data_IF_296758254878
#
_entry.id   IF_296758254878
#
_cell.length_a   1.000
_cell.length_b   1.000
_cell.length_c   1.000
_cell.angle_alpha   90.00
_cell.angle_beta   90.00
_cell.angle_gamma   90.00
#
_symmetry.space_group_name_H-M   'P 1'
#
loop_
_entity.id
_entity.type
_entity.pdbx_description
1 polymer ?
#
# COMPACT_ATOMS: atom_id res chain seq x y z
N UNK A 1 36.14 -9.93 37.45
CA UNK A 1 35.62 -10.38 35.94
C UNK A 1 34.47 -9.24 35.65
N UNK A 2 34.86 -8.88 34.97
CA UNK A 2 34.09 -7.78 34.29
C UNK A 2 34.40 -7.13 33.47
N UNK A 3 33.99 -8.49 32.11
CA UNK A 3 34.15 -7.89 30.70
C UNK A 3 33.22 -7.05 30.12
N UNK A 4 33.59 -5.80 29.85
CA UNK A 4 32.97 -4.53 29.24
C UNK A 4 32.86 -4.77 27.74
N UNK A 5 31.33 -4.78 27.48
CA UNK A 5 30.71 -4.59 26.96
C UNK A 5 31.23 -3.94 24.78
N UNK A 6 32.39 -4.36 24.56
CA UNK A 6 32.83 -3.34 23.29
C UNK A 6 31.64 -3.72 22.30
N UNK A 7 31.13 -2.38 22.12
CA UNK A 7 30.21 -1.87 20.77
C UNK A 7 31.29 -1.98 19.72
N UNK A 8 30.01 -3.08 19.26
CA UNK A 8 30.36 -3.16 17.14
C UNK A 8 29.69 -2.30 16.74
N UNK A 9 30.44 -0.76 16.57
CA UNK A 9 29.84 -0.05 15.08
C UNK A 9 30.17 -0.90 14.20
N UNK A 10 29.26 -0.63 13.05
CA UNK A 10 29.71 -1.12 11.79
C UNK A 10 29.95 -0.11 11.00
N UNK A 11 31.55 -0.42 10.96
CA UNK A 11 31.84 0.50 9.57
C UNK A 11 31.39 0.31 8.31
N UNK A 12 31.25 2.02 8.09
CA UNK A 12 30.51 2.63 6.72
C UNK A 12 28.85 3.55 6.76
N UNK A 13 28.76 3.59 7.98
CA UNK A 13 27.73 4.86 8.10
C UNK A 13 28.68 6.10 7.99
N UNK A 14 28.70 6.57 6.97
CA UNK A 14 28.77 8.09 6.94
C UNK A 14 28.00 8.59 7.95
N UNK A 15 28.84 9.43 8.77
CA UNK A 15 28.17 10.83 10.14
C UNK A 15 27.04 11.49 8.95
N UNK A 16 25.77 11.31 10.08
CA UNK A 16 24.48 12.04 9.39
C UNK A 16 24.51 13.51 9.21
N UNK A 17 25.14 14.11 8.01
CA UNK A 17 25.14 15.41 7.45
C UNK A 17 23.96 16.41 8.00
N UNK A 18 24.22 17.13 8.75
CA UNK A 18 23.15 17.78 8.73
C UNK A 18 22.66 18.51 7.78
N UNK A 19 20.92 17.83 7.26
CA UNK A 19 20.37 18.04 5.95
C UNK A 19 19.32 19.59 6.24
N UNK A 20 19.40 21.03 5.95
CA UNK A 20 18.70 21.82 6.45
C UNK A 20 17.12 21.17 5.47
N UNK A 21 16.18 22.08 6.02
CA UNK A 21 14.80 21.31 5.45
C UNK A 21 14.66 22.85 5.34
N UNK A 22 14.08 23.54 4.02
CA UNK A 22 13.74 24.43 3.87
C UNK A 22 12.53 24.77 4.22
N UNK A 23 12.24 25.53 5.28
CA UNK A 23 10.75 25.91 5.81
C UNK A 23 9.86 27.15 4.75
N UNK A 24 8.87 26.65 3.87
CA UNK A 24 7.94 27.26 2.66
C UNK A 24 8.20 26.17 1.67
N UNK A 25 8.73 24.92 1.51
CA UNK A 25 8.29 24.12 0.09
C UNK A 25 7.38 23.42 0.47
N UNK A 26 6.65 23.21 -0.78
CA UNK A 26 5.79 22.63 -1.26
C UNK A 26 6.01 21.05 -1.09
N UNK A 27 5.80 20.06 -0.21
CA UNK A 27 6.48 18.64 -1.04
C UNK A 27 5.22 18.35 -2.12
N UNK A 28 5.58 17.80 -3.35
CA UNK A 28 5.06 17.24 -3.97
C UNK A 28 4.90 15.50 -3.51
N UNK A 29 3.38 15.25 -3.57
CA UNK A 29 2.99 13.73 -2.82
C UNK A 29 2.88 12.76 -4.71
N UNK A 30 3.90 12.08 -4.22
CA UNK A 30 3.91 11.30 -5.35
C UNK A 30 2.97 9.85 -5.01
N UNK A 31 3.29 9.78 -3.88
CA UNK A 31 2.82 8.31 -3.54
C UNK A 31 0.94 8.49 -3.50
N UNK A 32 0.27 7.23 -4.73
CA UNK A 32 -1.32 6.96 -4.64
C UNK A 32 -1.72 5.61 -3.86
N UNK A 33 -2.61 5.30 -3.32
CA UNK A 33 -3.16 4.20 -3.02
C UNK A 33 -4.01 4.11 -4.15
N UNK A 34 -4.09 2.70 -4.63
CA UNK A 34 -4.64 2.67 -6.26
C UNK A 34 -6.18 1.64 -5.66
N UNK A 35 -7.14 1.69 -6.35
CA UNK A 35 -8.03 0.90 -6.01
C UNK A 35 -7.90 -0.61 -6.74
N UNK A 36 -8.96 -1.33 -6.87
CA UNK A 36 -8.92 -2.62 -7.80
C UNK A 36 -9.14 -2.13 -9.37
N UNK A 37 -10.75 -1.47 -9.56
CA UNK A 37 -10.45 -0.76 -10.97
C UNK A 37 -9.25 0.07 -11.34
N UNK A 38 -8.56 0.53 -10.84
CA UNK A 38 -7.48 1.22 -11.16
C UNK A 38 -6.28 0.71 -11.37
N UNK A 39 -6.13 -0.33 -10.75
CA UNK A 39 -4.91 -1.21 -10.70
C UNK A 39 -5.41 -1.95 -12.33
N UNK A 40 -6.25 -1.93 -12.53
CA UNK A 40 -6.48 -3.47 -13.47
C UNK A 40 -6.50 -2.20 -15.07
N UNK A 41 -7.13 -0.98 -14.60
CA UNK A 41 -6.76 -0.04 -15.90
C UNK A 41 -5.15 0.12 -16.20
N UNK A 42 -4.37 0.11 -14.80
CA UNK A 42 -2.97 0.54 -15.52
C UNK A 42 -1.90 -0.53 -15.73
N UNK A 43 -2.51 -1.92 -15.52
CA UNK A 43 -2.07 -2.90 -15.74
C UNK A 43 -2.05 -3.74 -17.11
N UNK A 44 -3.53 -2.99 -17.73
CA UNK A 44 -3.64 -3.39 -19.06
C UNK A 44 -2.48 -1.98 -20.05
N UNK A 45 -2.82 -1.21 -19.48
CA UNK A 45 -2.01 0.10 -20.16
C UNK A 45 -0.61 -0.33 -20.39
N UNK A 46 -0.16 -1.10 -19.45
CA UNK A 46 1.52 -0.95 -19.67
C UNK A 46 1.96 -2.28 -20.67
N UNK A 47 2.41 -1.27 -21.56
CA UNK A 47 3.47 -2.41 -22.39
C UNK A 47 4.27 -3.05 -22.23
N UNK A 48 5.01 -3.50 -20.72
CA UNK A 48 6.08 -4.14 -20.04
C UNK A 48 5.16 -4.43 -18.56
N UNK A 49 5.56 -5.34 -18.08
CA UNK A 49 5.37 -5.74 -17.03
C UNK A 49 6.31 -6.89 -16.15
N UNK A 50 6.89 -6.32 -14.96
CA UNK A 50 8.17 -7.25 -14.34
C UNK A 50 7.44 -7.91 -13.11
N UNK A 51 7.78 -8.59 -11.96
CA UNK A 51 7.43 -8.76 -10.87
C UNK A 51 8.49 -9.04 -10.15
N UNK A 52 8.81 -8.56 -8.83
CA UNK A 52 9.68 -9.13 -7.84
C UNK A 52 8.85 -9.30 -6.41
N UNK A 53 10.26 -9.45 -5.61
CA UNK A 53 9.58 -9.95 -4.27
C UNK A 53 9.50 -8.50 -3.85
N UNK A 54 8.74 -8.69 -2.40
CA UNK A 54 8.71 -7.38 -1.51
C UNK A 54 9.64 -7.40 -0.50
N UNK A 55 10.50 -6.42 -0.99
CA UNK A 55 11.67 -6.25 -0.08
C UNK A 55 11.73 -6.17 1.06
N UNK A 56 10.56 -5.32 1.75
CA UNK A 56 10.15 -4.90 3.31
C UNK A 56 9.73 -5.87 3.54
N UNK A 57 9.30 -6.79 2.93
CA UNK A 57 8.87 -8.41 3.95
C UNK A 57 9.44 -9.51 3.91
N UNK A 58 10.22 -9.72 3.12
CA UNK A 58 11.69 -10.14 3.17
C UNK A 58 12.95 -9.85 4.25
N UNK A 59 12.81 -8.80 4.01
CA UNK A 59 13.73 -8.01 5.50
C UNK A 59 13.44 -8.25 7.13
N UNK A 60 11.80 -8.22 6.97
CA UNK A 60 11.17 -8.06 8.29
C UNK A 60 10.32 -8.87 8.30
N UNK A 61 10.36 -10.11 7.57
CA UNK A 61 9.93 -11.24 7.94
C UNK A 61 8.45 -11.92 8.96
N UNK A 62 7.54 -10.76 8.81
CA UNK A 62 6.65 -10.33 10.21
C UNK A 62 5.16 -11.13 9.95
N UNK A 63 4.99 -11.75 8.28
CA UNK A 63 3.65 -12.50 7.80
C UNK A 63 3.64 -12.92 7.00
N UNK A 64 3.04 -14.05 6.76
CA UNK A 64 2.63 -15.15 5.77
C UNK A 64 2.54 -14.74 4.23
N UNK A 65 2.02 -13.27 4.20
CA UNK A 65 1.63 -12.92 2.66
C UNK A 65 2.37 -13.18 1.66
N UNK A 66 1.67 -13.51 0.72
CA UNK A 66 2.65 -13.85 -0.53
C UNK A 66 4.17 -12.51 -0.87
N UNK A 67 5.00 -12.86 -1.18
CA UNK A 67 6.26 -11.96 -1.59
C UNK A 67 6.49 -11.45 -2.84
N UNK A 68 6.48 -12.32 -3.76
CA UNK A 68 6.36 -11.66 -5.55
C UNK A 68 4.94 -10.97 -5.17
N UNK A 69 5.04 -9.63 -5.59
CA UNK A 69 3.61 -8.68 -5.08
C UNK A 69 4.18 -7.10 -5.56
N UNK A 70 5.75 -7.33 -5.70
CA UNK A 70 5.99 -5.52 -6.39
C UNK A 70 5.88 -5.69 -7.86
N UNK A 71 5.58 -4.65 -8.53
CA UNK A 71 5.20 -4.64 -9.70
C UNK A 71 5.81 -3.29 -10.63
N UNK A 72 6.93 -3.92 -11.16
CA UNK A 72 7.29 -2.69 -12.29
C UNK A 72 6.42 -3.11 -13.55
N UNK A 73 6.53 -1.17 -13.94
CA UNK A 73 5.93 -0.77 -15.28
C UNK A 73 6.79 -0.60 -16.35
N UNK A 74 6.27 -0.80 -17.60
CA UNK A 74 7.23 -0.19 -19.02
C UNK A 74 8.67 0.17 -18.79
N UNK A 75 9.61 1.13 -18.74
CA UNK A 75 10.74 0.54 -18.26
C UNK A 75 11.07 0.56 -17.13
N UNK A 76 10.48 0.97 -16.39
CA UNK A 76 11.18 0.67 -14.75
C UNK A 76 11.35 -0.75 -14.64
N UNK A 77 9.88 -1.80 -15.43
CA UNK A 77 10.14 -3.17 -15.28
C UNK A 77 11.19 -3.84 -15.80
N UNK A 78 12.14 -3.52 -17.06
CA UNK A 78 12.91 -3.63 -17.64
C UNK A 78 14.41 -2.97 -16.64
N UNK A 79 14.57 -2.00 -15.86
CA UNK A 79 15.08 -1.55 -14.66
C UNK A 79 15.38 -2.83 -14.11
N UNK A 80 14.17 -3.30 -13.81
CA UNK A 80 14.29 -3.54 -12.28
C UNK A 80 14.89 -5.58 -12.73
N UNK A 81 14.29 -5.55 -13.60
CA UNK A 81 15.12 -6.91 -14.42
C UNK A 81 16.59 -7.04 -14.31
N UNK A 82 17.20 -6.05 -14.57
CA UNK A 82 18.66 -5.75 -14.84
C UNK A 82 19.40 -5.29 -13.93
N UNK A 83 18.77 -4.91 -12.57
CA UNK A 83 18.88 -4.29 -11.26
C UNK A 83 18.76 -5.25 -9.97
N UNK A 84 17.45 -6.03 -10.75
CA UNK A 84 17.54 -6.49 -8.95
C UNK A 84 16.73 -8.57 -9.78
N UNK A 85 17.20 -8.52 -10.75
CA UNK A 85 16.88 -9.84 -11.35
C UNK A 85 14.95 -10.20 -11.68
N UNK A 86 14.40 -8.79 -11.10
CA UNK A 86 13.00 -9.35 -11.43
C UNK A 86 13.09 -10.23 -12.77
N UNK A 87 11.23 -10.65 -12.96
CA UNK A 87 11.08 -11.78 -13.86
C UNK A 87 10.16 -10.40 -15.12
N UNK A 88 10.31 -10.76 -15.82
CA UNK A 88 8.94 -10.48 -16.73
C UNK A 88 8.05 -10.86 -16.29
N UNK A 89 6.72 -10.34 -17.23
CA UNK A 89 5.22 -11.30 -16.56
C UNK A 89 4.45 -10.67 -17.74
N UNK A 90 3.34 -11.14 -18.06
CA UNK A 90 2.33 -10.64 -19.15
C UNK A 90 1.12 -10.08 -17.88
N UNK A 91 0.30 -9.48 -18.77
CA UNK A 91 -0.92 -8.60 -18.12
C UNK A 91 -1.59 -9.98 -17.90
N UNK A 92 -1.86 -11.64 -17.86
CA UNK A 92 -3.02 -12.27 -17.29
C UNK A 92 -1.81 -12.89 -15.88
N UNK A 93 -0.85 -13.01 -15.81
CA UNK A 93 -0.48 -13.33 -14.46
C UNK A 93 -0.07 -11.63 -14.07
N UNK A 94 -0.03 -10.70 -14.28
CA UNK A 94 -0.47 -9.63 -13.57
C UNK A 94 -1.68 -9.47 -12.41
N UNK A 95 -2.59 -9.80 -13.78
CA UNK A 95 -3.79 -9.65 -13.03
C UNK A 95 -4.06 -10.92 -11.87
N UNK A 96 -3.65 -12.10 -11.72
CA UNK A 96 -3.63 -13.24 -10.71
C UNK A 96 -2.67 -12.74 -9.93
N UNK A 97 -1.72 -11.63 -9.98
CA UNK A 97 -0.86 -11.00 -8.83
C UNK A 97 -1.74 -10.14 -8.13
N UNK A 98 -2.96 -9.42 -8.98
CA UNK A 98 -3.72 -7.78 -8.18
C UNK A 98 -4.91 -9.22 -7.41
N UNK A 99 -4.90 -10.34 -7.62
CA UNK A 99 -6.50 -11.15 -7.08
C UNK A 99 -5.74 -11.89 -6.20
N UNK A 100 -4.65 -12.43 -5.99
CA UNK A 100 -3.95 -13.20 -4.84
C UNK A 100 -3.23 -12.08 -3.69
N UNK A 101 -2.88 -10.61 -4.26
CA UNK A 101 -2.71 -9.76 -3.35
C UNK A 101 -3.55 -9.29 -2.39
N UNK A 102 -5.30 -8.74 -3.09
CA UNK A 102 -6.41 -8.81 -2.57
C UNK A 102 -6.99 -9.60 -2.23
N UNK A 103 -6.69 -10.74 -1.92
CA UNK A 103 -7.04 -12.05 -1.61
C UNK A 103 -6.29 -11.98 0.02
N UNK A 104 -5.22 -11.66 -0.37
CA UNK A 104 -4.41 -11.00 1.10
C UNK A 104 -4.05 -10.13 1.93
N UNK A 105 -5.47 -9.22 1.72
CA UNK A 105 -5.41 -8.09 2.51
C UNK A 105 -4.49 -6.62 2.04
N UNK A 106 -3.61 -6.73 1.08
CA UNK A 106 -2.69 -5.64 0.75
C UNK A 106 -3.54 -5.04 0.12
N UNK A 107 -2.51 -3.39 0.27
CA UNK A 107 -3.00 -2.64 -0.25
C UNK A 107 -2.30 -2.05 -1.39
N UNK A 108 -2.67 -1.82 -2.74
CA UNK A 108 -1.94 -1.09 -3.70
C UNK A 108 -1.59 0.62 -3.42
N UNK A 109 -0.43 0.62 -3.93
CA UNK A 109 0.40 1.80 -3.35
C UNK A 109 1.72 1.60 -4.74
N UNK A 110 1.23 2.91 -5.35
CA UNK A 110 2.04 3.10 -6.19
C UNK A 110 2.91 4.58 -6.30
N UNK A 111 3.59 4.74 -6.95
CA UNK A 111 4.65 6.05 -6.95
C UNK A 111 4.47 6.87 -8.28
N UNK A 112 4.35 8.23 -8.61
CA UNK A 112 4.07 8.79 -9.79
C UNK A 112 5.63 9.59 -10.11
N UNK A 113 5.77 9.56 -10.93
CA UNK A 113 7.11 10.41 -11.58
C UNK A 113 6.45 11.92 -11.88
N UNK A 114 7.43 12.47 -11.75
CA UNK A 114 7.28 14.11 -12.00
C UNK A 114 6.23 14.42 -13.42
N UNK A 115 6.32 13.76 -14.12
CA UNK A 115 5.78 13.40 -14.99
C UNK A 115 4.22 13.32 -15.37
N UNK A 116 3.50 12.55 -13.93
CA UNK A 116 2.35 12.11 -13.24
C UNK A 116 2.54 10.53 -13.57
N UNK A 117 3.40 10.24 -14.33
CA UNK A 117 3.11 8.22 -14.61
C UNK A 117 3.89 7.56 -13.69
N UNK A 118 3.14 6.03 -13.76
CA UNK A 118 3.17 5.29 -12.67
C UNK A 118 4.11 4.59 -13.29
N UNK A 119 5.09 4.21 -12.32
CA UNK A 119 6.54 3.47 -12.71
C UNK A 119 6.29 1.63 -11.94
N UNK A 120 6.00 2.03 -10.87
CA UNK A 120 6.09 0.82 -9.94
C UNK A 120 4.76 1.27 -9.23
N UNK A 121 4.08 -0.57 -8.85
CA UNK A 121 3.15 -0.59 -7.94
C UNK A 121 3.66 -1.80 -6.79
N UNK A 122 3.68 -1.61 -5.57
CA UNK A 122 4.12 -2.29 -4.71
C UNK A 122 2.31 -2.77 -3.63
N UNK A 123 2.40 -3.89 -3.19
CA UNK A 123 1.29 -4.34 -2.54
C UNK A 123 1.73 -4.85 -1.05
N UNK A 124 1.09 -3.92 -0.20
CA UNK A 124 1.98 -3.46 1.02
C UNK A 124 1.29 -3.54 1.87
N UNK A 125 1.65 -4.67 3.01
CA UNK A 125 1.20 -4.78 4.50
C UNK A 125 1.47 -4.06 5.58
N UNK A 126 0.26 -3.78 6.72
CA UNK A 126 0.42 -3.13 7.73
C UNK A 126 1.64 -3.37 8.66
N UNK A 127 1.70 -4.44 8.26
CA UNK A 127 2.78 -5.50 9.60
C UNK A 127 3.97 -5.47 8.76
N UNK A 128 4.71 -5.21 7.35
CA UNK A 128 5.95 -5.38 7.00
C UNK A 128 6.07 -3.91 6.36
N UNK A 129 5.60 -3.53 5.87
CA UNK A 129 5.88 -2.24 4.90
C UNK A 129 5.99 -0.79 5.78
N UNK A 130 7.44 -0.94 5.65
CA UNK A 130 7.88 0.37 7.08
C UNK A 130 7.04 1.78 6.42
N UNK A 131 6.81 1.87 5.39
CA UNK A 131 5.85 3.00 4.84
C UNK A 131 4.15 3.32 5.58
N UNK A 132 3.74 1.85 5.38
CA UNK A 132 2.06 1.78 5.58
C UNK A 132 2.26 1.65 6.97
N UNK A 133 3.08 0.91 7.66
CA UNK A 133 3.26 1.27 9.29
C UNK A 133 3.55 2.41 9.82
N UNK A 134 3.99 3.64 9.26
CA UNK A 134 4.11 4.56 9.60
C UNK A 134 2.74 5.64 9.66
N UNK A 135 2.30 5.19 7.83
CA UNK A 135 0.80 6.13 8.17
C UNK A 135 -0.01 5.40 8.55
N UNK A 136 -0.35 4.34 9.25
CA UNK A 136 -0.98 3.48 10.37
C UNK A 136 -0.85 4.34 11.26
N UNK A 137 0.16 3.84 12.09
CA UNK A 137 0.79 4.97 13.45
C UNK A 137 0.07 6.22 12.81
N UNK A 138 0.67 6.97 12.45
CA UNK A 138 0.59 8.51 12.95
C UNK A 138 -0.48 9.00 12.12
N UNK A 139 -1.73 8.40 11.19
CA UNK A 139 -2.58 9.00 10.45
C UNK A 139 -2.40 10.22 9.87
N UNK A 140 -1.02 10.26 9.03
CA UNK A 140 -0.53 11.18 8.21
C UNK A 140 -1.65 10.99 6.70
N UNK A 141 -3.03 10.46 7.00
CA UNK A 141 -3.62 10.83 5.26
C UNK A 141 -3.42 12.41 4.85
N UNK A 142 -3.18 12.10 3.46
CA UNK A 142 -3.18 12.80 2.58
C UNK A 142 -1.88 14.02 2.32
N UNK A 143 -1.20 13.93 3.49
CA UNK A 143 0.21 14.68 3.79
C UNK A 143 1.00 13.68 3.21
N UNK A 144 1.49 12.14 3.05
CA UNK A 144 2.05 11.63 2.11
C UNK A 144 1.76 10.81 1.20
N UNK A 145 0.38 10.61 1.16
CA UNK A 145 -0.38 9.44 -0.06
C UNK A 145 -1.43 10.18 -0.23
N UNK A 146 -2.46 9.99 -1.81
CA UNK A 146 -3.29 10.70 -1.74
C UNK A 146 -4.29 9.12 -2.75
N UNK A 147 -5.73 9.30 -2.93
CA UNK A 147 -6.56 8.56 -3.36
C UNK A 147 -7.58 9.37 -4.23
N UNK A 148 -7.89 9.16 -5.37
CA UNK A 148 -8.92 9.48 -6.43
C UNK A 148 -10.25 9.50 -6.17
N UNK A 149 -10.47 8.19 -5.08
CA UNK A 149 -11.59 7.92 -4.32
C UNK A 149 -11.37 7.48 -3.18
N UNK A 150 -12.94 7.35 -2.26
CA UNK A 150 -12.69 7.60 -0.55
C UNK A 150 -14.31 6.31 -0.66
N UNK A 151 -14.24 5.38 0.34
CA UNK A 151 -15.05 4.84 0.44
C UNK A 151 -16.24 5.02 0.89
N UNK A 152 -17.31 5.04 0.37
CA UNK A 152 -18.84 5.41 1.20
C UNK A 152 -19.91 4.24 1.38
N UNK A 153 -20.14 4.34 2.60
CA UNK A 153 -21.01 3.23 3.71
C UNK A 153 -22.64 3.48 4.08
N UNK A 154 -23.49 2.70 3.56
CA UNK A 154 -24.49 2.57 3.61
C UNK A 154 -25.11 2.08 5.07
N UNK A 155 -25.61 2.14 5.77
CA UNK A 155 -26.29 1.81 7.33
C UNK A 155 -27.18 0.46 7.18
N UNK A 156 -28.30 1.41 6.17
CA UNK A 156 -29.23 0.93 6.29
C UNK A 156 -29.23 -0.81 4.99
N UNK A 157 -28.34 -0.71 4.19
CA UNK A 157 -27.96 -2.07 3.66
C UNK A 157 -27.09 -2.89 4.41
N UNK A 158 -25.95 -2.60 5.48
CA UNK A 158 -25.29 -2.75 6.48
C UNK A 158 -26.03 -4.48 7.06
N UNK A 159 -25.29 -5.53 6.87
CA UNK A 159 -25.77 -6.58 7.94
C UNK A 159 -24.72 -6.65 9.36
N UNK A 160 -24.11 -5.74 9.72
CA UNK A 160 -23.19 -6.04 10.17
C UNK A 160 -22.13 -7.06 10.71
N UNK A 161 -21.59 -7.80 9.86
CA UNK A 161 -20.83 -8.40 9.77
C UNK A 161 -19.63 -8.73 9.88
N UNK A 162 -19.23 -7.49 9.91
CA UNK A 162 -17.76 -6.89 10.69
C UNK A 162 -16.78 -7.36 9.47
N UNK A 163 -16.57 -8.10 8.06
CA UNK A 163 -15.72 -7.94 7.27
C UNK A 163 -14.69 -6.43 7.24
N UNK A 164 -15.60 -5.67 6.74
CA UNK A 164 -14.64 -4.35 6.27
C UNK A 164 -14.24 -4.02 7.53
N UNK A 165 -14.46 -4.08 8.86
CA UNK A 165 -13.19 -4.11 10.06
C UNK A 165 -12.20 -5.03 10.22
N UNK A 166 -12.49 -6.31 9.68
CA UNK A 166 -11.17 -6.76 9.28
C UNK A 166 -10.21 -6.53 8.47
N UNK A 167 -10.88 -6.49 7.21
CA UNK A 167 -10.08 -5.97 6.01
C UNK A 167 -9.46 -4.60 5.98
N UNK A 168 -10.06 -3.64 6.87
CA UNK A 168 -9.40 -2.53 6.42
C UNK A 168 -8.08 -2.26 7.52
N UNK A 169 -6.73 -1.83 7.29
CA UNK A 169 -5.58 -1.72 7.66
C UNK A 169 -5.84 -0.23 8.22
N UNK A 170 -6.53 0.35 7.74
CA UNK A 170 -6.06 1.88 8.36
C UNK A 170 -7.58 1.99 9.65
N UNK A 171 -7.84 1.40 10.04
CA UNK A 171 -9.51 1.68 11.24
C UNK A 171 -10.25 2.39 10.73
N UNK A 172 -10.53 2.62 9.80
CA UNK A 172 -11.92 3.43 9.12
C UNK A 172 -13.08 2.59 9.80
N UNK A 173 -13.43 1.73 9.93
CA UNK A 173 -14.53 0.61 10.02
C UNK A 173 -14.30 0.23 11.55
N UNK A 174 -15.82 0.82 12.60
CA UNK A 174 -15.52 0.24 13.72
C UNK A 174 -17.14 -0.42 14.16
N UNK A 175 -16.98 -0.86 15.79
CA UNK A 175 -18.69 -0.85 16.01
C UNK A 175 -18.80 -0.17 16.95
N UNK A 176 -19.75 0.49 16.81
CA UNK A 176 -20.64 1.23 18.06
C UNK A 176 -21.20 0.39 19.57
N UNK A 177 -21.07 0.97 20.98
CA UNK A 177 -21.88 0.17 21.75
C UNK A 177 -23.11 -1.05 21.12
N UNK A 178 -23.83 -0.44 20.30
CA UNK A 178 -24.93 -1.41 20.38
C UNK A 178 -24.55 -2.32 19.14
N UNK A 179 -23.65 -2.22 19.04
CA UNK A 179 -23.16 -3.30 17.79
C UNK A 179 -22.77 -3.00 16.45
N UNK A 180 -23.65 -2.05 15.69
CA UNK A 180 -23.68 -1.44 14.73
C UNK A 180 -22.37 -1.13 13.74
N UNK A 181 -22.39 -1.07 12.88
CA UNK A 181 -20.71 -0.75 11.86
C UNK A 181 -21.37 0.82 12.24
N UNK A 182 -19.70 1.38 12.49
CA UNK A 182 -19.16 2.78 11.92
C UNK A 182 -18.40 2.93 10.89
N UNK A 183 -18.63 3.96 10.48
CA UNK A 183 -17.08 4.37 9.05
C UNK A 183 -16.69 5.90 9.51
N UNK A 184 -15.38 5.97 9.54
CA UNK A 184 -14.72 7.21 10.04
C UNK A 184 -14.00 7.45 8.35
N UNK A 185 -14.95 8.11 7.64
CA UNK A 185 -14.33 8.87 6.39
C UNK A 185 -12.91 9.61 6.75
N UNK A 186 -12.73 10.15 7.36
CA UNK A 186 -11.91 10.81 7.71
C UNK A 186 -10.21 9.99 7.60
N UNK A 187 -10.54 8.49 8.16
CA UNK A 187 -9.32 7.56 8.10
C UNK A 187 -9.44 6.32 7.16
N UNK A 188 -10.29 7.20 5.82
CA UNK A 188 -10.29 6.01 4.56
C UNK A 188 -9.26 5.94 3.59
N UNK A 189 -8.57 5.54 3.52
CA UNK A 189 -7.50 5.52 2.14
C UNK A 189 -7.63 5.91 1.03
N UNK A 190 -9.16 5.29 0.62
CA UNK A 190 -9.44 4.80 -0.72
C UNK A 190 -9.03 3.09 -1.07
N UNK A 191 -8.65 2.35 -0.36
CA UNK A 191 -8.01 1.03 -0.55
C UNK A 191 -9.07 0.45 -1.28
N UNK A 192 -10.05 0.72 -1.41
CA UNK A 192 -11.24 -0.44 -1.53
C UNK A 192 -11.05 -1.84 -1.00
N UNK A 193 -10.18 -2.13 -0.20
CA UNK A 193 -10.37 -4.15 0.24
C UNK A 193 -12.05 -4.03 1.20
N UNK A 194 -12.83 -3.32 1.61
CA UNK A 194 -13.60 -3.44 2.02
C UNK A 194 -14.81 -3.45 1.32
N UNK A 195 -14.69 -3.06 0.32
CA UNK A 195 -15.62 -2.89 -0.88
C UNK A 195 -15.97 -3.80 -1.78
N UNK A 196 -14.97 -4.23 -2.33
CA UNK A 196 -15.29 -6.15 -3.13
C UNK A 196 -15.47 -7.23 -2.13
N UNK A 197 -15.32 -7.12 -0.80
CA UNK A 197 -15.73 -7.89 0.50
C UNK A 197 -17.18 -8.03 1.12
N UNK A 198 -17.94 -6.64 0.48
CA UNK A 198 -18.76 -6.52 1.57
C UNK A 198 -20.26 -7.41 0.96
N UNK A 199 -20.41 -8.34 1.61
CA UNK A 199 -21.09 -9.38 1.07
C UNK A 199 -22.97 -9.06 0.76
N UNK A 200 -23.22 -7.28 1.59
CA UNK A 200 -24.72 -6.93 1.46
C UNK A 200 -24.84 -5.77 0.42
N UNK A 201 -23.34 -5.36 -0.19
CA UNK A 201 -22.97 -4.27 -1.36
C UNK A 201 -23.00 -2.93 -1.04
N UNK A 202 -23.16 -2.85 0.58
CA UNK A 202 -23.15 -1.63 1.53
C UNK A 202 -22.08 -0.56 1.73
N UNK A 203 -20.92 -0.97 1.06
CA UNK A 203 -19.96 -0.06 0.37
C UNK A 203 -19.38 -0.52 -0.89
N UNK A 204 -19.55 0.96 -1.24
CA UNK A 204 -19.23 1.47 -2.59
C UNK A 204 -17.95 2.57 -2.60
N UNK A 205 -17.07 2.78 -4.05
CA UNK A 205 -16.68 3.83 -4.28
C UNK A 205 -17.55 4.88 -4.37
N UNK A 206 -16.96 6.27 -4.03
CA UNK A 206 -17.07 7.65 -4.52
C UNK A 206 -15.90 8.68 -4.83
N UNK A 207 -16.08 9.45 -5.67
CA UNK A 207 -15.01 10.07 -5.97
C UNK A 207 -14.59 10.94 -4.70
N UNK A 208 -13.36 11.62 -4.89
CA UNK A 208 -13.16 12.46 -3.77
C UNK A 208 -12.92 14.40 -3.98
#
# INVERSE_FOLDING_TARGET
MTTDPQQHTPEGIEEPKPLTIPVHVSVQVDGVVLNQPEMRDILRAAKQLAIGDCGCRKEKGGCDKPLEVCLGLNDEALENVDRFGWRLIDVDEAMDVLARTYRAGLVHIAYRRSNGEIHEVCSCCSCCCGFLTSLTARRYKDALITSSFVAAFDPEACTGCGLCIKRCPFGAFSKDADGRTLFESDQCFGCGLCVGTCPSEAIHFVER
#
